data_IF_704137391146
#
_entry.id   IF_704137391146
#
_cell.length_a   1.000
_cell.length_b   1.000
_cell.length_c   1.000
_cell.angle_alpha   90.00
_cell.angle_beta   90.00
_cell.angle_gamma   90.00
#
_symmetry.space_group_name_H-M   'P 1'
#
loop_
_entity.id
_entity.type
_entity.pdbx_description
1 polymer ?
#
# COMPACT_ATOMS: atom_id res chain seq x y z
N UNK A 1 3.94 -11.19 -26.33
CA UNK A 1 3.79 -11.19 -24.72
C UNK A 1 3.41 -10.21 -24.40
N UNK A 2 2.20 -10.16 -23.91
CA UNK A 2 1.66 -9.31 -22.63
C UNK A 2 2.43 -9.36 -21.68
N UNK A 3 3.56 -9.16 -21.00
CA UNK A 3 4.03 -9.12 -19.44
C UNK A 3 2.56 -7.93 -18.74
N UNK A 4 1.50 -8.76 -18.47
CA UNK A 4 1.09 -8.21 -17.06
C UNK A 4 1.80 -8.37 -15.98
N UNK A 5 2.17 -7.59 -15.67
CA UNK A 5 2.88 -7.56 -14.29
C UNK A 5 1.91 -7.81 -13.25
N UNK A 6 2.05 -8.59 -12.64
CA UNK A 6 1.11 -9.18 -11.16
C UNK A 6 0.93 -7.52 -10.38
N UNK A 7 0.36 -7.20 -10.67
CA UNK A 7 -0.06 -6.13 -9.62
C UNK A 7 -0.62 -6.70 -8.13
N UNK A 8 0.10 -7.40 -7.13
CA UNK A 8 -0.52 -7.68 -6.25
C UNK A 8 0.78 -7.71 -4.60
N UNK A 9 0.98 -5.97 -4.67
CA UNK A 9 1.31 -5.64 -3.21
C UNK A 9 0.78 -4.52 -3.19
N UNK A 10 0.57 -3.76 -1.59
CA UNK A 10 0.29 -1.93 -1.80
C UNK A 10 1.54 -1.75 -1.50
N UNK A 11 2.01 -0.77 -2.53
CA UNK A 11 3.65 -0.78 -2.81
C UNK A 11 3.73 0.75 -2.35
N UNK A 12 4.95 1.60 -1.46
CA UNK A 12 5.02 2.36 -1.24
C UNK A 12 5.02 3.42 -2.12
N UNK A 13 4.83 4.63 -2.14
CA UNK A 13 4.64 5.89 -3.36
C UNK A 13 6.02 6.38 -3.08
N UNK A 14 6.69 5.60 -2.72
CA UNK A 14 8.80 6.05 -3.50
C UNK A 14 8.54 4.91 -3.96
N UNK A 15 8.73 3.98 -3.94
CA UNK A 15 9.15 2.89 -5.38
C UNK A 15 8.07 3.01 -6.70
N UNK A 16 6.92 3.33 -6.09
CA UNK A 16 5.61 3.51 -7.47
C UNK A 16 6.83 4.69 -8.37
N UNK A 17 7.30 6.19 -7.64
CA UNK A 17 8.23 7.01 -8.88
C UNK A 17 9.41 6.08 -8.75
N UNK A 18 10.21 5.45 -8.58
CA UNK A 18 11.56 4.68 -8.73
C UNK A 18 10.97 3.87 -9.88
N UNK A 19 10.04 2.98 -9.65
CA UNK A 19 9.74 2.00 -10.78
C UNK A 19 8.76 2.56 -12.03
N UNK A 20 8.60 3.93 -11.99
CA UNK A 20 7.61 4.58 -13.01
C UNK A 20 8.60 4.92 -13.83
N UNK A 21 9.53 6.19 -13.51
CA UNK A 21 10.88 6.43 -13.78
C UNK A 21 11.86 5.22 -14.87
N UNK A 22 12.16 4.25 -14.24
CA UNK A 22 12.75 3.12 -14.86
C UNK A 22 11.52 2.40 -15.68
N UNK A 23 10.49 2.31 -15.80
CA UNK A 23 9.37 1.55 -16.51
C UNK A 23 9.59 2.34 -17.88
N UNK A 24 9.03 4.00 -17.60
CA UNK A 24 9.27 4.44 -18.61
C UNK A 24 10.42 4.62 -19.83
N UNK A 25 11.78 4.42 -18.96
CA UNK A 25 12.76 4.54 -19.55
C UNK A 25 13.19 3.15 -20.55
N UNK A 26 12.07 2.25 -19.99
CA UNK A 26 12.97 0.93 -20.57
C UNK A 26 12.02 0.54 -21.66
N UNK A 27 10.38 0.96 -21.60
CA UNK A 27 9.30 0.94 -22.61
C UNK A 27 8.22 1.80 -22.64
N UNK A 28 7.87 1.35 -23.41
CA UNK A 28 6.86 2.57 -24.27
C UNK A 28 5.57 2.06 -23.15
N UNK A 29 5.34 2.81 -22.11
CA UNK A 29 4.59 2.96 -21.14
C UNK A 29 3.02 4.07 -21.31
N UNK A 30 2.46 3.72 -21.45
CA UNK A 30 1.18 4.12 -22.22
C UNK A 30 -0.05 5.00 -20.87
N UNK A 31 0.13 3.67 -20.11
CA UNK A 31 -1.12 3.85 -18.75
C UNK A 31 -0.25 3.15 -17.62
N UNK A 32 -0.67 3.92 -16.40
CA UNK A 32 -0.03 3.70 -15.06
C UNK A 32 -1.47 3.83 -13.99
N UNK A 33 -1.72 2.12 -13.33
CA UNK A 33 -2.67 2.90 -12.26
C UNK A 33 -1.66 2.39 -11.25
N UNK A 34 -2.26 3.32 -10.16
CA UNK A 34 -1.69 3.44 -9.04
C UNK A 34 -2.98 3.39 -7.77
N UNK A 35 -3.03 2.70 -6.68
CA UNK A 35 -3.72 1.72 -5.84
C UNK A 35 -2.92 3.05 -4.58
N UNK A 36 -3.76 3.56 -4.48
CA UNK A 36 -3.77 4.57 -3.09
C UNK A 36 -5.03 4.98 -2.29
N UNK A 37 -4.71 5.08 -0.66
CA UNK A 37 -5.66 5.14 0.19
C UNK A 37 -5.40 6.05 1.10
N UNK A 38 -5.96 6.91 2.05
CA UNK A 38 -6.04 7.47 2.53
C UNK A 38 -5.22 7.13 4.20
N UNK A 39 -5.19 5.88 4.58
CA UNK A 39 -4.70 5.32 5.65
C UNK A 39 -3.29 4.81 5.29
N UNK A 40 -2.47 4.91 4.20
CA UNK A 40 -1.45 4.98 3.92
C UNK A 40 -0.37 6.46 3.57
N UNK A 41 -1.78 7.17 3.60
CA UNK A 41 -1.29 8.85 2.79
C UNK A 41 -1.46 9.03 4.29
N UNK A 42 -0.13 9.43 5.06
CA UNK A 42 0.71 9.35 6.88
C UNK A 42 1.84 9.51 6.34
N UNK A 43 2.38 10.85 7.16
CA UNK A 43 4.06 11.33 7.10
C UNK A 43 4.51 9.60 8.06
N UNK A 44 3.36 8.99 8.46
CA UNK A 44 4.38 8.12 9.78
C UNK A 44 4.47 6.90 9.38
N UNK A 45 3.67 6.65 7.63
CA UNK A 45 3.44 5.34 7.24
C UNK A 45 4.79 5.41 5.60
N UNK A 46 5.93 6.12 6.53
CA UNK A 46 6.92 6.19 5.03
C UNK A 46 7.88 4.54 5.40
N UNK A 47 7.87 4.10 4.51
CA UNK A 47 9.22 3.38 4.76
C UNK A 47 9.97 3.09 2.90
N UNK A 48 11.45 3.51 3.03
CA UNK A 48 11.83 3.79 1.98
C UNK A 48 12.41 1.63 1.43
N UNK A 49 11.25 1.16 1.37
CA UNK A 49 12.02 0.13 0.67
C UNK A 49 13.06 -0.27 -0.75
N UNK A 50 12.57 1.04 -1.22
CA UNK A 50 13.65 0.79 -2.55
C UNK A 50 15.32 1.27 -2.02
N UNK A 51 15.48 2.03 -1.51
CA UNK A 51 16.49 2.11 -0.32
C UNK A 51 17.44 0.39 0.28
N UNK A 52 16.45 -0.11 0.65
CA UNK A 52 16.93 -1.32 1.06
C UNK A 52 17.31 -2.26 0.13
N UNK A 53 16.22 -2.37 -0.93
CA UNK A 53 16.31 -2.89 -1.90
C UNK A 53 17.89 -2.40 -3.01
N UNK A 54 17.74 -1.30 -3.33
CA UNK A 54 19.54 -0.97 -3.83
C UNK A 54 20.33 -1.19 -3.25
N UNK A 55 20.43 -1.24 -1.51
CA UNK A 55 21.16 -1.72 -0.57
C UNK A 55 21.75 -3.33 -0.86
N UNK A 56 20.52 -4.21 -1.13
CA UNK A 56 20.66 -5.30 -1.54
C UNK A 56 21.16 -5.74 -3.07
N UNK A 57 20.81 -4.95 -3.98
CA UNK A 57 21.46 -5.49 -5.32
C UNK A 57 23.03 -5.03 -5.04
N UNK A 58 23.54 -4.46 -4.41
CA UNK A 58 24.73 -3.61 -4.36
C UNK A 58 25.39 -4.04 -3.65
N UNK A 59 25.55 -4.78 -2.69
CA UNK A 59 25.85 -5.93 -2.07
C UNK A 59 25.17 -7.24 -1.67
N UNK A 60 25.22 -8.30 -2.57
CA UNK A 60 24.42 -9.46 -2.37
C UNK A 60 24.95 -10.24 -0.72
N UNK A 61 25.89 -9.76 -0.21
CA UNK A 61 26.41 -10.56 0.99
C UNK A 61 25.50 -10.00 2.06
N UNK A 62 25.02 -8.42 1.82
CA UNK A 62 23.49 -7.83 2.81
C UNK A 62 22.47 -8.84 2.74
N UNK A 63 22.01 -9.49 1.66
CA UNK A 63 20.84 -10.34 1.19
C UNK A 63 21.31 -11.43 2.06
N UNK A 64 22.24 -12.29 1.73
CA UNK A 64 22.76 -13.24 2.71
C UNK A 64 22.38 -13.27 4.18
N UNK A 65 23.41 -12.40 4.65
CA UNK A 65 23.37 -11.96 6.20
C UNK A 65 22.31 -11.05 6.49
N UNK A 66 21.10 -10.93 5.91
CA UNK A 66 19.62 -9.91 6.41
C UNK A 66 19.36 -10.58 7.74
N UNK A 67 19.13 -10.42 8.99
CA UNK A 67 18.58 -10.76 10.05
C UNK A 67 16.99 -11.65 9.48
N UNK A 68 16.21 -10.87 9.09
CA UNK A 68 15.18 -11.33 8.61
C UNK A 68 14.85 -12.67 7.64
N UNK A 69 15.86 -12.93 7.26
CA UNK A 69 16.83 -14.09 6.01
C UNK A 69 16.57 -14.84 6.99
N UNK A 70 17.88 -14.92 7.49
CA UNK A 70 18.21 -16.05 8.91
C UNK A 70 16.82 -16.43 9.52
N UNK A 71 16.35 -15.11 10.43
CA UNK A 71 15.33 -15.80 11.06
C UNK A 71 13.98 -16.77 10.32
N UNK A 72 13.83 -15.96 8.94
CA UNK A 72 12.79 -16.79 8.30
C UNK A 72 13.23 -18.15 7.64
N UNK A 73 14.79 -18.40 7.20
CA UNK A 73 15.35 -19.85 7.37
C UNK A 73 15.43 -20.55 8.58
N UNK A 74 15.76 -19.50 9.65
CA UNK A 74 15.80 -20.68 10.74
C UNK A 74 14.19 -21.17 11.41
N UNK A 75 13.38 -20.40 10.79
CA UNK A 75 12.09 -20.73 11.60
C UNK A 75 11.68 -21.95 10.23
N UNK A 76 12.24 -22.11 9.00
CA UNK A 76 11.66 -22.75 8.08
C UNK A 76 12.04 -23.82 8.68
N UNK A 77 13.70 -23.93 9.18
CA UNK A 77 14.73 -25.30 9.58
C UNK A 77 13.78 -25.55 10.56
N UNK A 78 13.42 -24.72 11.82
CA UNK A 78 13.02 -25.59 13.14
C UNK A 78 11.42 -25.97 12.55
N UNK A 79 10.70 -25.65 11.71
CA UNK A 79 9.14 -26.29 10.56
C UNK A 79 9.73 -27.34 10.79
N UNK A 80 10.89 -28.00 9.56
CA UNK A 80 11.33 -28.73 9.14
C UNK A 80 11.55 -30.01 9.60
N UNK A 81 12.57 -29.84 10.53
CA UNK A 81 12.82 -30.59 11.46
C UNK A 81 12.53 -30.66 12.82
N UNK A 82 11.86 -30.21 13.21
CA UNK A 82 10.64 -30.31 14.61
C UNK A 82 9.40 -29.92 14.79
N UNK A 83 8.94 -30.09 13.44
CA UNK A 83 7.36 -29.97 13.24
C UNK A 83 6.81 -28.61 14.01
N UNK A 84 7.48 -27.93 14.13
CA UNK A 84 6.82 -26.50 14.49
C UNK A 84 5.88 -25.96 13.83
N UNK A 85 4.46 -26.00 13.52
CA UNK A 85 3.32 -25.41 12.97
C UNK A 85 3.71 -24.01 13.09
N UNK A 86 4.15 -23.15 12.15
CA UNK A 86 3.90 -21.51 12.36
C UNK A 86 2.69 -21.39 12.89
N UNK A 87 2.28 -20.20 13.48
CA UNK A 87 1.06 -20.06 13.87
C UNK A 87 -0.24 -20.25 13.26
N UNK A 88 -1.48 -21.08 13.92
CA UNK A 88 -2.42 -21.42 12.87
C UNK A 88 -2.90 -20.18 12.60
N UNK A 89 -3.23 -19.98 11.12
CA UNK A 89 -3.83 -19.05 10.79
C UNK A 89 -4.95 -18.41 12.05
N UNK A 90 -4.65 -17.20 12.45
CA UNK A 90 -5.87 -16.52 12.92
C UNK A 90 -7.09 -16.56 12.39
N UNK A 91 -8.52 -16.75 13.27
CA UNK A 91 -9.49 -17.10 12.93
C UNK A 91 -9.76 -15.40 12.19
N UNK A 92 -10.87 -15.75 11.17
CA UNK A 92 -11.19 -14.43 9.94
C UNK A 92 -11.74 -13.25 11.36
N UNK A 93 -12.59 -13.60 12.54
CA UNK A 93 -12.87 -12.72 13.44
C UNK A 93 -11.83 -12.24 13.97
N UNK A 94 -10.85 -13.03 14.27
CA UNK A 94 -10.07 -12.23 15.30
C UNK A 94 -8.79 -11.50 14.64
N UNK A 95 -8.91 -11.66 13.18
CA UNK A 95 -8.09 -10.91 12.11
C UNK A 95 -8.81 -9.47 12.10
N UNK A 96 -10.26 -9.69 11.76
CA UNK A 96 -10.67 -8.66 11.68
C UNK A 96 -10.83 -7.41 12.52
N UNK A 97 -10.86 -8.31 13.70
CA UNK A 97 -10.81 -7.59 14.95
C UNK A 97 -9.68 -6.89 15.36
N UNK A 98 -8.46 -7.72 15.71
CA UNK A 98 -7.71 -6.82 15.16
C UNK A 98 -7.29 -5.94 14.47
N UNK A 99 -7.69 -5.84 13.43
CA UNK A 99 -7.22 -4.73 12.17
C UNK A 99 -8.23 -3.54 12.34
N UNK A 100 -9.33 -3.79 12.73
CA UNK A 100 -10.20 -2.46 13.57
C UNK A 100 -9.90 -1.75 14.32
N UNK A 101 -9.36 -2.55 15.70
CA UNK A 101 -8.93 -2.17 17.09
C UNK A 101 -7.35 -1.24 16.88
N UNK A 102 -6.63 -2.47 16.16
CA UNK A 102 -5.12 -2.11 16.46
C UNK A 102 -4.38 -1.49 15.10
N UNK A 103 -5.05 -2.28 14.17
CA UNK A 103 -4.14 -0.86 12.81
C UNK A 103 -5.00 -0.09 12.36
N UNK A 104 -5.97 0.17 12.29
CA UNK A 104 -6.78 1.57 12.26
C UNK A 104 -6.37 2.59 13.56
N UNK A 105 -6.17 1.96 14.65
CA UNK A 105 -5.66 2.98 15.98
C UNK A 105 -4.05 3.82 15.82
N UNK A 106 -3.62 2.62 14.70
CA UNK A 106 -2.07 2.92 14.54
C UNK A 106 -1.69 3.60 13.29
N UNK A 107 -2.71 3.68 12.31
CA UNK A 107 -3.01 4.61 11.36
C UNK A 107 -3.39 6.31 11.93
N UNK A 108 -4.32 5.98 12.35
CA UNK A 108 -4.92 7.38 12.45
C UNK A 108 -4.70 8.09 13.85
N UNK A 109 -4.37 7.26 14.98
CA UNK A 109 -4.20 8.31 16.27
C UNK A 109 -2.82 9.18 15.95
N UNK A 110 -1.66 8.98 14.79
CA UNK A 110 -0.98 9.95 15.09
C UNK A 110 -1.08 10.07 13.32
N UNK A 111 -2.36 10.66 12.81
CA UNK A 111 -2.39 10.95 11.70
C UNK A 111 -1.23 12.78 11.45
N UNK A 112 -0.26 12.52 10.00
CA UNK A 112 0.02 14.06 9.62
C UNK A 112 0.30 13.48 8.62
N UNK A 113 -0.40 15.05 7.48
CA UNK A 113 -0.26 15.24 6.55
C UNK A 113 0.78 15.03 5.76
N UNK A 114 1.03 14.18 4.66
CA UNK A 114 2.60 13.79 4.22
C UNK A 114 3.11 14.61 3.19
N UNK A 115 3.37 15.82 3.22
CA UNK A 115 3.82 16.86 2.38
C UNK A 115 4.83 15.95 1.29
N UNK A 116 5.65 15.46 2.00
CA UNK A 116 6.60 14.57 0.96
C UNK A 116 5.99 13.98 -0.09
N UNK A 117 5.22 13.17 0.54
CA UNK A 117 4.44 11.81 -0.52
C UNK A 117 3.63 12.45 -1.15
N UNK A 118 2.88 14.27 -1.04
CA UNK A 118 2.05 14.64 -2.11
C UNK A 118 3.40 15.31 -2.82
N UNK A 119 3.94 15.72 -2.42
CA UNK A 119 5.12 16.59 -3.71
C UNK A 119 5.65 15.48 -4.80
N UNK A 120 5.91 14.25 -4.00
CA UNK A 120 6.48 12.71 -5.03
C UNK A 120 5.40 12.17 -5.67
N UNK A 121 3.87 12.35 -5.36
CA UNK A 121 2.39 12.33 -6.33
C UNK A 121 2.43 13.69 -7.55
N UNK A 122 2.43 14.62 -6.93
CA UNK A 122 2.86 15.47 -8.35
C UNK A 122 3.89 15.69 -9.11
N UNK A 123 5.04 15.43 -8.12
CA UNK A 123 6.46 15.51 -9.18
C UNK A 123 6.06 13.75 -10.61
N UNK A 124 5.34 12.81 -10.10
CA UNK A 124 4.98 11.69 -10.98
C UNK A 124 3.81 12.47 -11.79
N UNK A 125 2.79 12.64 -11.53
CA UNK A 125 1.61 13.65 -12.35
C UNK A 125 2.41 14.41 -13.28
N UNK A 126 2.76 14.85 -12.73
CA UNK A 126 4.04 15.70 -14.07
C UNK A 126 4.59 15.10 -15.36
N UNK A 127 5.13 14.50 -14.49
CA UNK A 127 6.35 13.32 -15.52
C UNK A 127 5.20 12.39 -16.52
N UNK A 128 4.42 12.04 -15.61
CA UNK A 128 3.10 10.96 -16.52
C UNK A 128 2.96 12.21 -17.98
N UNK A 129 2.15 13.08 -17.85
CA UNK A 129 1.87 14.16 -18.10
C UNK A 129 2.35 15.19 -19.21
N UNK A 130 3.90 15.13 -18.96
CA UNK A 130 5.04 15.56 -20.15
C UNK A 130 5.12 14.54 -20.87
N UNK A 131 5.61 13.00 -20.68
CA UNK A 131 5.42 11.81 -21.71
C UNK A 131 4.07 11.28 -21.95
N UNK A 132 3.08 11.94 -22.11
CA UNK A 132 1.91 11.32 -22.45
C UNK A 132 1.42 9.71 -21.83
N UNK A 133 1.75 9.84 -20.46
CA UNK A 133 1.58 8.95 -20.00
C UNK A 133 -0.07 9.02 -18.92
N UNK A 134 -1.14 8.18 -19.06
CA UNK A 134 -2.22 8.12 -18.75
C UNK A 134 -2.12 7.72 -17.20
N UNK A 135 -1.95 8.56 -15.96
CA UNK A 135 -2.07 8.40 -14.90
C UNK A 135 -3.31 8.26 -14.12
N UNK A 136 -3.95 7.15 -13.88
CA UNK A 136 -5.11 6.72 -12.67
C UNK A 136 -4.61 6.52 -11.51
N UNK A 137 -5.10 7.32 -10.41
CA UNK A 137 -5.31 6.59 -9.18
C UNK A 137 -6.11 6.09 -8.68
N UNK A 138 -6.37 4.80 -7.87
CA UNK A 138 -7.15 4.12 -7.94
C UNK A 138 -7.36 4.25 -6.07
N UNK A 139 -8.17 4.72 -5.51
CA UNK A 139 -8.92 4.62 -4.18
C UNK A 139 -9.18 3.24 -4.11
N UNK A 140 -8.80 2.47 -3.51
CA UNK A 140 -9.19 0.95 -2.99
C UNK A 140 -10.07 0.73 -2.26
N UNK A 141 -11.16 -0.52 -2.37
CA UNK A 141 -12.16 -0.12 -0.97
C UNK A 141 -11.66 -0.62 -0.03
N UNK A 142 -12.32 -0.23 0.96
CA UNK A 142 -11.59 -0.68 2.94
C UNK A 142 -13.43 -1.11 3.05
N UNK A 143 -14.18 -1.87 3.87
CA UNK A 143 -15.32 -1.92 4.61
C UNK A 143 -15.60 -1.23 5.31
N UNK A 144 -16.56 -0.90 5.57
CA UNK A 144 -17.19 0.43 6.13
C UNK A 144 -16.73 0.69 7.94
N UNK A 145 -16.61 -0.45 8.41
CA UNK A 145 -16.32 -0.63 9.62
C UNK A 145 -14.94 -0.49 10.09
N UNK A 146 -13.99 -0.27 8.94
CA UNK A 146 -12.42 0.74 8.84
C UNK A 146 -12.87 2.05 8.86
N UNK A 147 -13.86 2.05 7.78
CA UNK A 147 -13.71 3.27 7.43
C UNK A 147 -14.20 4.22 8.80
N UNK A 148 -15.08 3.94 9.33
CA UNK A 148 -15.76 4.67 10.09
C UNK A 148 -14.86 4.87 11.54
N UNK A 149 -13.75 4.29 11.62
CA UNK A 149 -12.64 4.48 12.43
C UNK A 149 -11.89 5.84 12.24
N UNK A 150 -12.61 6.43 11.48
CA UNK A 150 -12.12 8.09 10.61
C UNK A 150 -12.90 8.64 11.57
N UNK A 151 -14.08 8.42 11.85
CA UNK A 151 -15.01 10.16 12.32
C UNK A 151 -14.30 9.63 13.58
N UNK A 152 -13.70 7.85 14.76
CA UNK A 152 -13.63 8.14 16.27
C UNK A 152 -11.67 8.91 16.44
N UNK A 153 -11.42 9.45 15.02
CA UNK A 153 -9.58 10.11 15.13
C UNK A 153 -10.14 11.01 14.91
N UNK A 154 -11.64 11.59 14.13
CA UNK A 154 -11.94 13.45 13.73
C UNK A 154 -10.95 13.60 12.56
N UNK A 155 -10.97 12.17 11.50
CA UNK A 155 -10.00 12.39 10.27
C UNK A 155 -10.65 12.85 9.18
N UNK A 156 -12.18 12.70 9.66
CA UNK A 156 -13.32 13.25 7.78
C UNK A 156 -12.57 14.16 7.08
N UNK A 157 -12.26 15.43 7.43
CA UNK A 157 -12.19 16.38 6.77
C UNK A 157 -10.18 16.13 6.19
N UNK A 158 -9.47 15.72 6.91
CA UNK A 158 -8.52 15.32 6.32
C UNK A 158 -8.33 14.52 5.04
N UNK A 159 -9.28 12.96 5.18
CA UNK A 159 -9.92 12.27 4.23
C UNK A 159 -9.86 13.67 2.90
N UNK A 160 -11.30 13.86 3.31
CA UNK A 160 -11.69 14.91 1.87
C UNK A 160 -10.22 15.52 1.78
N UNK A 161 -9.48 15.98 2.36
CA UNK A 161 -8.29 16.76 1.71
C UNK A 161 -7.60 16.19 1.19
N UNK A 162 -7.51 14.89 1.73
CA UNK A 162 -6.60 14.07 0.52
C UNK A 162 -7.14 13.91 -0.99
N UNK A 163 -8.60 13.81 -0.57
CA UNK A 163 -9.64 13.38 -1.97
C UNK A 163 -8.87 14.89 -2.76
N UNK A 164 -8.99 15.83 -2.48
CA UNK A 164 -8.68 16.94 -3.09
C UNK A 164 -6.97 17.26 -3.38
N UNK A 165 -6.29 16.78 -2.85
CA UNK A 165 -4.58 16.59 -3.12
C UNK A 165 -4.49 15.77 -4.08
N UNK A 166 -5.19 14.67 -4.99
CA UNK A 166 -4.96 13.96 -5.95
C UNK A 166 -5.67 14.27 -6.69
N UNK A 167 -6.90 14.78 -6.71
CA UNK A 167 -7.48 14.76 -8.20
C UNK A 167 -7.22 15.53 -9.23
N UNK A 168 -5.94 16.45 -8.89
CA UNK A 168 -5.52 17.36 -10.03
C UNK A 168 -4.02 16.66 -10.14
N UNK A 169 -3.69 15.79 -10.13
CA UNK A 169 -2.87 14.70 -10.00
C UNK A 169 -2.92 14.15 -11.29
N UNK A 170 -3.93 12.77 -11.46
CA UNK A 170 -4.50 12.15 -12.45
C UNK A 170 -5.89 11.98 -12.57
N UNK A 171 -6.22 11.17 -12.90
CA UNK A 171 -6.87 10.53 -12.72
C UNK A 171 -7.77 9.87 -11.51
N UNK A 172 -8.81 10.15 -10.75
CA UNK A 172 -8.90 9.37 -9.82
C UNK A 172 -10.01 8.60 -10.25
N UNK A 173 -10.04 7.09 -9.85
CA UNK A 173 -11.45 6.69 -9.42
C UNK A 173 -11.52 5.56 -7.96
N UNK A 174 -12.72 6.32 -7.72
CA UNK A 174 -12.80 6.16 -6.24
C UNK A 174 -13.31 5.22 -6.02
N UNK A 175 -13.21 3.74 -5.17
CA UNK A 175 -14.28 2.79 -4.82
C UNK A 175 -14.17 2.71 -3.86
N UNK A 176 -13.58 3.85 -2.40
CA UNK A 176 -14.10 3.64 -1.12
C UNK A 176 -14.74 4.46 -0.83
N UNK A 177 -16.19 4.60 -1.59
CA UNK A 177 -17.47 5.28 -1.61
C UNK A 177 -18.38 3.99 -0.70
N UNK A 178 -19.72 4.92 -0.08
CA UNK A 178 -20.51 3.73 0.48
C UNK A 178 -21.01 2.91 -0.66
N UNK A 179 -21.09 1.47 -0.94
CA UNK A 179 -21.53 1.09 -1.93
C UNK A 179 -21.89 -0.38 -1.36
N UNK A 180 -22.14 -0.92 -2.69
CA UNK A 180 -22.79 -3.18 -1.97
C UNK A 180 -21.44 -3.77 -1.72
N UNK A 181 -20.32 -3.08 -2.05
CA UNK A 181 -19.18 -3.79 -1.86
C UNK A 181 -18.71 -3.85 -0.37
N UNK A 182 -18.42 -1.99 -0.10
CA UNK A 182 -18.21 -1.87 0.97
C UNK A 182 -18.66 -2.03 2.65
N UNK A 183 -19.89 -2.31 2.19
CA UNK A 183 -20.96 -2.88 2.65
C UNK A 183 -20.50 -4.56 3.27
N UNK A 184 -19.63 -5.24 2.26
CA UNK A 184 -20.00 -6.72 2.10
C UNK A 184 -19.31 -7.05 2.78
N UNK A 185 -19.29 -7.65 4.43
CA UNK A 185 -18.21 -8.65 4.99
C UNK A 185 -17.66 -10.07 4.61
N UNK A 186 -18.27 -10.07 3.68
CA UNK A 186 -17.85 -11.62 2.92
C UNK A 186 -17.05 -11.10 2.08
N UNK A 187 -17.32 -10.57 1.32
CA UNK A 187 -16.38 -9.64 -0.12
C UNK A 187 -14.67 -8.87 0.43
N UNK A 188 -14.67 -9.31 1.84
CA UNK A 188 -13.31 -8.87 2.64
C UNK A 188 -12.71 -9.79 2.79
N UNK A 189 -11.76 -10.20 2.78
CA UNK A 189 -10.74 -11.22 3.71
C UNK A 189 -10.52 -11.02 5.14
N UNK A 190 -10.04 -9.24 5.34
CA UNK A 190 -9.90 -8.37 6.45
C UNK A 190 -9.92 -7.03 5.89
N UNK A 191 -10.86 -5.94 6.76
CA UNK A 191 -11.23 -5.00 6.70
C UNK A 191 -10.45 -4.04 5.48
N UNK A 192 -9.54 -3.96 5.15
CA UNK A 192 -8.57 -3.58 4.63
C UNK A 192 -8.43 -4.10 3.02
N UNK A 193 -8.58 -5.70 3.12
CA UNK A 193 -8.33 -6.41 1.87
C UNK A 193 -9.76 -6.96 0.77
N UNK A 194 -10.25 -6.85 0.08
CA UNK A 194 -11.42 -7.50 -0.65
C UNK A 194 -10.89 -9.30 -0.82
N UNK A 195 -11.39 -10.05 -1.35
CA UNK A 195 -11.53 -11.15 -1.74
C UNK A 195 -11.08 -11.52 -3.06
#
# INVERSE_FOLDING_TARGET
>A
HSNAAKLNEIIDLFWFSDSLYFSASSTNLENVIIGINFNLYNEYSYSNRVADVKKLLDNKFIYIFNWSILETVYLALKNEFFGFKPNEKKDKEESWDYTIKTIAKNHYSKYKHPKETLLRLEEMGAYCKANNINLILLIVPHHKEFHNRLVEFDLVDEEEGFKNDIKDIGRVVDFDLPNSITNCKSCFSDPIHTT
#
